data_IF_947748195416
#
_entry.id   IF_947748195416
#
_cell.length_a   1.000
_cell.length_b   1.000
_cell.length_c   1.000
_cell.angle_alpha   90.00
_cell.angle_beta   90.00
_cell.angle_gamma   90.00
#
_symmetry.space_group_name_H-M   'P 1'
#
loop_
_entity.id
_entity.type
_entity.pdbx_description
1 polymer ?
#
# COMPACT_ATOMS: atom_id res chain seq x y z
N UNK A 1 3.05 22.83 17.85
CA UNK A 1 2.23 22.47 16.62
C UNK A 1 1.77 24.31 15.74
N UNK A 2 2.06 25.12 16.42
CA UNK A 2 1.45 26.43 15.75
C UNK A 2 2.26 26.74 14.91
N UNK A 3 3.95 26.38 14.80
CA UNK A 3 4.74 26.80 13.24
C UNK A 3 4.93 26.01 12.26
N UNK A 4 3.90 24.67 12.45
CA UNK A 4 3.23 23.90 10.83
C UNK A 4 3.23 24.56 9.94
N UNK A 5 2.19 25.84 10.70
CA UNK A 5 0.66 26.65 9.51
C UNK A 5 2.03 27.51 8.64
N UNK A 6 3.22 27.61 8.85
CA UNK A 6 3.91 28.55 8.64
C UNK A 6 5.32 28.11 7.11
N UNK A 7 4.98 26.44 7.00
CA UNK A 7 5.71 25.97 5.98
C UNK A 7 4.31 26.29 5.05
N UNK A 8 5.04 26.01 3.45
CA UNK A 8 4.20 25.82 2.23
C UNK A 8 3.63 25.00 2.18
N UNK A 9 2.49 24.54 1.97
CA UNK A 9 1.92 23.19 1.16
C UNK A 9 3.23 22.56 -0.15
N UNK A 10 2.58 21.78 -0.05
CA UNK A 10 3.04 20.18 -1.39
C UNK A 10 1.25 20.02 -2.04
N UNK A 11 1.71 20.59 -3.59
CA UNK A 11 0.45 20.26 -4.11
C UNK A 11 0.98 19.05 -5.04
N UNK A 12 -0.48 18.16 -5.77
CA UNK A 12 -0.31 16.97 -6.84
C UNK A 12 1.24 17.84 -7.86
N UNK A 13 0.76 18.81 -7.87
CA UNK A 13 1.48 19.64 -9.30
C UNK A 13 3.25 19.57 -9.01
N UNK A 14 3.46 19.31 -7.78
CA UNK A 14 4.61 19.33 -6.74
C UNK A 14 5.42 18.20 -7.36
N UNK A 15 4.71 16.90 -7.24
CA UNK A 15 5.25 15.61 -6.86
C UNK A 15 4.59 15.01 -8.68
N UNK A 16 4.34 15.82 -9.59
CA UNK A 16 3.98 15.60 -11.19
C UNK A 16 5.66 16.23 -11.57
N UNK A 17 6.31 17.36 -11.54
CA UNK A 17 7.18 17.74 -11.70
C UNK A 17 8.29 17.31 -11.42
N UNK A 18 8.74 16.56 -10.02
CA UNK A 18 9.32 15.62 -9.44
C UNK A 18 10.12 14.44 -10.53
N UNK A 19 8.79 14.19 -11.21
CA UNK A 19 8.89 12.81 -11.71
C UNK A 19 10.63 12.76 -12.72
N UNK A 20 11.34 11.56 -12.66
CA UNK A 20 11.44 10.51 -11.99
C UNK A 20 11.63 10.49 -10.76
N UNK A 21 12.24 11.09 -10.09
CA UNK A 21 13.48 10.72 -9.38
C UNK A 21 13.49 12.26 -7.97
N UNK A 22 13.05 12.97 -8.47
CA UNK A 22 12.88 14.38 -7.64
C UNK A 22 12.74 14.54 -6.38
N UNK A 23 11.39 13.63 -6.06
CA UNK A 23 11.08 13.90 -4.68
C UNK A 23 11.95 12.71 -3.84
N UNK A 24 13.18 12.32 -3.59
CA UNK A 24 13.70 11.39 -3.61
C UNK A 24 14.44 12.12 -2.39
N UNK A 25 14.49 11.87 -1.25
CA UNK A 25 14.92 12.35 0.29
C UNK A 25 16.49 11.75 0.48
N UNK A 26 16.47 10.65 -0.13
CA UNK A 26 17.92 9.24 0.09
C UNK A 26 18.22 8.64 -1.26
N UNK A 27 19.54 8.22 -1.37
CA UNK A 27 20.30 7.68 -2.57
C UNK A 27 19.04 6.80 -3.20
N UNK A 28 18.76 6.52 -4.43
CA UNK A 28 18.57 5.54 -5.24
C UNK A 28 18.68 3.99 -4.64
N UNK A 29 19.66 3.89 -4.06
CA UNK A 29 20.15 2.31 -3.79
C UNK A 29 19.53 2.48 -3.02
N UNK A 30 19.38 2.75 -1.69
CA UNK A 30 18.16 2.88 -0.30
C UNK A 30 16.58 2.60 -0.43
N UNK A 31 16.40 2.91 -1.97
CA UNK A 31 14.82 2.64 -2.61
C UNK A 31 14.79 1.07 -2.64
N UNK A 32 14.10 0.17 -1.93
CA UNK A 32 13.74 -1.04 -2.28
C UNK A 32 12.27 -1.66 -2.80
N UNK A 33 11.53 -0.31 -2.94
CA UNK A 33 10.15 -0.40 -3.84
C UNK A 33 9.87 1.05 -4.63
N UNK A 34 9.12 0.98 -5.17
CA UNK A 34 8.00 1.96 -6.21
C UNK A 34 6.55 1.78 -6.11
N UNK A 35 5.91 2.32 -6.47
CA UNK A 35 4.71 2.63 -6.52
C UNK A 35 3.64 3.86 -7.55
N UNK A 36 2.95 3.57 -7.95
CA UNK A 36 2.26 4.73 -8.43
C UNK A 36 1.19 4.80 -8.57
N UNK A 37 0.57 6.35 -8.01
CA UNK A 37 -0.83 6.76 -8.46
C UNK A 37 -1.64 5.90 -9.53
N UNK A 38 -2.79 5.52 -9.17
CA UNK A 38 -4.07 5.70 -10.76
C UNK A 38 -4.21 6.79 -10.97
N UNK A 39 -3.45 7.38 -12.05
CA UNK A 39 -3.76 9.12 -12.39
C UNK A 39 -4.77 8.81 -13.03
N UNK A 40 -5.64 9.98 -12.83
CA UNK A 40 -6.61 10.22 -13.01
C UNK A 40 -6.27 11.31 -14.07
N UNK A 41 -5.42 12.36 -14.13
CA UNK A 41 -4.94 12.99 -14.30
C UNK A 41 -3.59 12.36 -15.44
N UNK A 42 -3.67 12.50 -16.63
CA UNK A 42 -2.42 12.03 -17.75
C UNK A 42 -0.97 11.47 -17.45
N UNK A 43 -0.49 12.05 -16.06
CA UNK A 43 0.86 11.96 -15.61
C UNK A 43 0.56 11.04 -14.02
N UNK A 44 1.18 9.93 -13.70
CA UNK A 44 0.81 9.27 -12.63
C UNK A 44 2.12 10.15 -11.81
N UNK A 45 1.77 10.00 -10.31
CA UNK A 45 2.67 10.31 -9.21
C UNK A 45 3.52 9.04 -8.92
N UNK A 46 4.98 8.73 -8.92
CA UNK A 46 5.66 8.03 -7.77
C UNK A 46 6.25 8.53 -6.62
N UNK A 47 6.14 7.21 -5.75
CA UNK A 47 6.53 6.98 -4.29
C UNK A 47 6.95 6.14 -4.22
N UNK A 48 8.30 6.16 -3.32
CA UNK A 48 9.66 5.55 -3.36
C UNK A 48 9.56 5.06 -1.73
N UNK A 49 9.89 3.77 -1.36
CA UNK A 49 10.29 4.06 -0.18
C UNK A 49 11.47 2.14 0.67
N UNK A 50 11.72 3.45 1.20
CA UNK A 50 13.06 2.49 1.81
C UNK A 50 12.28 1.65 3.16
N UNK A 51 13.31 0.38 3.20
CA UNK A 51 13.30 -0.97 3.92
C UNK A 51 12.51 -0.44 5.23
N UNK A 52 12.86 1.05 5.67
CA UNK A 52 12.31 1.08 6.94
C UNK A 52 10.81 1.47 6.38
N UNK A 53 10.53 2.40 5.68
CA UNK A 53 9.26 3.32 4.93
C UNK A 53 8.27 1.95 5.36
N UNK A 54 9.21 0.43 4.23
CA UNK A 54 8.05 -0.28 4.08
C UNK A 54 7.72 -1.43 5.15
N UNK A 55 8.39 -1.01 6.68
CA UNK A 55 8.26 -1.91 7.77
C UNK A 55 6.91 -0.88 8.24
N UNK A 56 7.63 0.18 8.43
CA UNK A 56 6.68 1.49 8.78
C UNK A 56 5.22 1.16 8.60
N UNK A 57 5.13 0.87 7.12
CA UNK A 57 3.51 0.61 6.20
C UNK A 57 2.96 -0.39 6.73
N UNK A 58 4.18 -1.83 6.76
CA UNK A 58 3.48 -2.61 7.13
C UNK A 58 2.53 -2.83 8.74
N UNK A 59 3.35 -2.10 9.75
CA UNK A 59 2.81 -2.04 10.77
C UNK A 59 1.63 -0.98 11.17
N UNK A 60 1.44 0.08 10.07
CA UNK A 60 0.26 0.67 10.23
C UNK A 60 -0.71 0.15 9.58
N UNK A 61 -0.57 -0.82 8.28
CA UNK A 61 -1.16 -1.47 8.14
C UNK A 61 -2.07 -2.86 9.18
N UNK A 62 -0.90 -3.49 9.69
CA UNK A 62 -1.34 -4.38 10.41
C UNK A 62 -1.95 -3.92 11.52
N UNK A 63 -1.77 -2.75 12.61
CA UNK A 63 -2.69 -1.94 13.38
C UNK A 63 -4.40 -1.46 12.94
N UNK A 64 -3.86 -1.07 11.36
CA UNK A 64 -5.68 -0.85 11.04
C UNK A 64 -6.09 -2.36 11.02
N UNK A 65 -5.83 -3.24 10.69
CA UNK A 65 -6.53 -4.47 10.39
C UNK A 65 -6.78 -5.06 11.88
N UNK A 66 -6.22 -4.64 12.94
CA UNK A 66 -6.31 -5.23 14.31
C UNK A 66 -7.70 -4.74 14.57
N UNK A 67 -7.69 -3.06 14.41
CA UNK A 67 -8.56 -1.89 14.94
C UNK A 67 -9.99 -2.35 14.40
N UNK A 68 -9.86 -3.05 12.78
CA UNK A 68 -11.50 -4.02 12.91
C UNK A 68 -12.09 -4.87 13.19
N UNK A 69 -10.82 -5.76 13.93
CA UNK A 69 -11.17 -6.94 14.64
C UNK A 69 -10.43 -8.15 14.11
N UNK A 70 -9.27 -8.18 12.87
CA UNK A 70 -8.79 -9.23 12.14
C UNK A 70 -7.50 -9.55 13.56
N UNK A 71 -7.79 -11.12 13.55
CA UNK A 71 -6.85 -11.98 14.79
C UNK A 71 -5.85 -12.73 14.25
N UNK A 72 -4.62 -13.09 14.47
CA UNK A 72 -3.39 -14.18 14.40
C UNK A 72 -4.98 -15.35 13.71
N UNK A 73 -4.76 -15.92 12.99
CA UNK A 73 -5.32 -17.19 12.91
C UNK A 73 -6.81 -16.79 11.71
N UNK A 74 -6.96 -15.61 11.48
CA UNK A 74 -8.26 -15.59 10.53
C UNK A 74 -7.84 -15.42 9.27
N UNK A 75 -8.57 -15.86 8.04
CA UNK A 75 -8.13 -15.38 6.66
C UNK A 75 -8.45 -14.11 5.88
N UNK A 76 -7.12 -13.44 5.33
CA UNK A 76 -7.74 -12.00 4.77
C UNK A 76 -8.18 -12.61 3.08
N UNK A 77 -8.99 -12.04 2.43
CA UNK A 77 -9.03 -12.12 1.13
C UNK A 77 -8.70 -10.64 0.69
N UNK A 78 -7.54 -11.10 0.11
CA UNK A 78 -7.05 -9.35 -0.48
C UNK A 78 -7.53 -9.23 -1.87
N UNK A 79 -8.45 -8.48 -2.29
CA UNK A 79 -9.11 -8.37 -3.49
C UNK A 79 -8.33 -6.97 -4.37
N UNK A 80 -7.62 -6.50 -3.91
CA UNK A 80 -6.78 -5.31 -4.67
C UNK A 80 -5.59 -5.75 -5.50
N UNK A 81 -5.46 -5.20 -6.62
CA UNK A 81 -4.33 -5.43 -7.57
C UNK A 81 -3.26 -5.06 -7.01
N UNK A 82 -2.12 -6.34 -7.04
CA UNK A 82 -0.73 -6.84 -6.51
C UNK A 82 0.25 -5.90 -7.67
N UNK A 83 -0.18 -4.78 -8.41
CA UNK A 83 1.11 -4.24 -9.12
C UNK A 83 1.37 -2.82 -8.71
N UNK A 84 1.70 -1.96 -9.72
CA UNK A 84 2.42 -0.64 -8.60
C UNK A 84 1.70 0.29 -7.83
N UNK A 85 -0.54 -0.41 -7.72
CA UNK A 85 -0.87 -0.07 -6.94
C UNK A 85 -0.44 -0.45 -5.29
N UNK A 86 -1.02 0.97 -4.30
CA UNK A 86 -0.05 0.50 -2.91
C UNK A 86 -0.89 -0.56 -2.53
N UNK A 87 -2.58 -0.68 -2.35
CA UNK A 87 -3.30 -1.63 -1.82
C UNK A 87 -3.17 -3.00 -1.89
N UNK A 88 -2.82 -3.38 -3.43
CA UNK A 88 -2.38 -5.19 -2.53
C UNK A 88 -1.22 -5.84 -2.29
N UNK A 89 -0.01 -4.94 -2.48
CA UNK A 89 1.27 -5.01 -1.96
C UNK A 89 1.20 -4.53 -0.10
N UNK A 90 0.73 -3.51 -0.22
CA UNK A 90 1.13 -3.08 1.64
C UNK A 90 -0.47 -3.88 2.19
N UNK A 91 -1.41 -4.47 1.96
CA UNK A 91 -2.55 -5.59 2.74
C UNK A 91 -2.09 -6.22 2.53
N UNK A 92 -0.92 -7.21 1.72
CA UNK A 92 -0.44 -8.60 2.09
C UNK A 92 0.53 -8.47 3.45
N UNK A 93 1.72 -7.67 3.19
CA UNK A 93 2.45 -7.25 4.41
C UNK A 93 2.06 -7.21 5.42
N UNK A 94 1.14 -6.16 5.78
CA UNK A 94 0.61 -5.79 6.88
C UNK A 94 -0.51 -7.30 7.44
N UNK A 95 -1.36 -7.56 6.77
CA UNK A 95 -1.52 -8.89 6.56
C UNK A 95 -0.63 -10.07 7.48
N UNK A 96 0.25 -10.44 6.79
CA UNK A 96 1.05 -10.75 7.59
C UNK A 96 1.79 -10.89 8.92
N UNK A 97 1.93 -9.52 8.82
CA UNK A 97 2.60 -9.15 10.35
C UNK A 97 2.12 -9.49 11.25
N UNK A 98 0.58 -9.74 11.60
CA UNK A 98 -0.15 -10.31 12.60
C UNK A 98 -0.74 -11.68 12.34
N UNK A 99 -0.01 -12.26 11.25
CA UNK A 99 0.01 -14.18 11.35
C UNK A 99 -1.52 -14.17 10.68
N UNK A 100 -2.00 -13.67 10.01
CA UNK A 100 -3.44 -13.85 8.78
C UNK A 100 -2.83 -14.67 7.63
N UNK A 101 -4.16 -15.76 7.52
CA UNK A 101 -3.69 -16.57 6.13
C UNK A 101 -4.16 -15.58 5.43
N UNK A 102 -3.41 -14.89 4.05
CA UNK A 102 -3.52 -14.04 2.93
C UNK A 102 -4.10 -14.53 1.75
N UNK A 103 -4.66 -14.63 1.63
CA UNK A 103 -5.02 -14.79 0.24
C UNK A 103 -5.33 -13.89 -0.96
N UNK A 104 -4.02 -13.64 -1.62
CA UNK A 104 -3.69 -12.52 -2.87
C UNK A 104 -4.31 -12.91 -4.08
N UNK A 105 -5.57 -12.33 -4.31
CA UNK A 105 -6.56 -12.47 -4.80
C UNK A 105 -6.38 -11.72 -6.02
N UNK A 106 -6.26 -10.78 -5.80
CA UNK A 106 -6.33 -9.31 -6.64
C UNK A 106 -7.54 -9.00 -7.15
N UNK A 107 -7.89 -8.40 -7.97
CA UNK A 107 -9.20 -8.08 -9.10
C UNK A 107 -9.80 -9.10 -9.69
N UNK A 108 -10.87 -9.95 -8.94
CA UNK A 108 -11.65 -10.69 -9.65
C UNK A 108 -13.22 -10.48 -9.35
N UNK A 109 -13.97 -11.68 -10.19
CA UNK A 109 -15.29 -11.30 -10.58
C UNK A 109 -15.72 -11.78 -9.23
N UNK A 110 -16.72 -11.47 -8.48
CA UNK A 110 -17.39 -11.49 -7.17
C UNK A 110 -17.69 -13.08 -7.26
N UNK A 111 -18.28 -14.00 -8.39
CA UNK A 111 -18.15 -15.43 -8.30
C UNK A 111 -16.93 -15.96 -7.97
N UNK A 112 -15.89 -15.46 -8.60
CA UNK A 112 -14.47 -15.76 -8.13
C UNK A 112 -13.78 -15.64 -6.80
N UNK A 113 -14.56 -14.33 -6.46
CA UNK A 113 -14.20 -13.93 -5.02
C UNK A 113 -15.02 -15.07 -4.03
N UNK A 114 -15.96 -14.93 -4.40
CA UNK A 114 -17.50 -16.50 -3.38
C UNK A 114 -16.21 -17.15 -3.41
N UNK A 115 -15.91 -18.15 -4.68
CA UNK A 115 -15.76 -19.28 -4.56
C UNK A 115 -13.86 -19.81 -4.16
N UNK A 116 -13.67 -18.53 -3.62
CA UNK A 116 -12.22 -18.45 -3.16
C UNK A 116 -12.12 -18.85 -2.01
N UNK A 117 -13.39 -17.65 -1.12
CA UNK A 117 -13.78 -17.67 0.26
C UNK A 117 -14.21 -19.20 0.90
N UNK A 118 -15.09 -19.73 0.10
CA UNK A 118 -16.03 -21.19 0.03
C UNK A 118 -16.77 -21.89 -1.18
N UNK A 119 -16.59 -23.09 -1.53
CA UNK A 119 -16.47 -23.96 -0.35
C UNK A 119 -15.97 -25.21 -1.33
N UNK A 120 -14.79 -25.99 -0.34
CA UNK A 120 -14.62 -27.09 -0.22
C UNK A 120 -14.09 -28.11 0.65
N UNK A 121 -15.49 -28.10 1.15
CA UNK A 121 -15.41 -28.59 2.90
C UNK A 121 -16.45 -29.87 2.65
#
# INVERSE_FOLDING_TARGET
MNSLAKLPFTVKEDLIRSYPLGSLAVELSEVLRVHTSSGTTSKPVASFYSARDLENWSNLTARNLVAIGARKGDIFLNTSSQGVFTGGLGYIQGAQTIGLMVVPLGSASPEKQLNTCGTSA
#
